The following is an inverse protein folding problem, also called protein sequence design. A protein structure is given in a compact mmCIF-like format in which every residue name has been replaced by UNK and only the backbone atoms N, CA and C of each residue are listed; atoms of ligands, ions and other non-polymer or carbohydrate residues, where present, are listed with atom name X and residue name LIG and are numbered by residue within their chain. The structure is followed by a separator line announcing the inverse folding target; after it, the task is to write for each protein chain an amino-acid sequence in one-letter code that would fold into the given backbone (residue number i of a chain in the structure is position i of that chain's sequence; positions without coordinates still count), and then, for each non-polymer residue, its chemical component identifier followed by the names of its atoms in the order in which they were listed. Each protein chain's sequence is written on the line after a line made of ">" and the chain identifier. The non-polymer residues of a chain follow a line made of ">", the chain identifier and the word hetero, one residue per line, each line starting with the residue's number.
data_IF_861715902118
#
_entry.id   IF_861715902118
#
_cell.length_a   1.000
_cell.length_b   1.000
_cell.length_c   1.000
_cell.angle_alpha   90.00
_cell.angle_beta   90.00
_cell.angle_gamma   90.00
#
_symmetry.space_group_name_H-M   'P 1'
#
loop_
_entity.id
_entity.type
_entity.pdbx_description
1 polymer ?
#
# COMPACT_ATOMS: atom_id res chain seq x y z
N UNK A 1 17.52 14.16 -7.45
CA UNK A 1 17.14 14.51 -5.84
C UNK A 1 17.21 12.80 -5.38
N UNK A 2 17.14 11.73 -6.07
CA UNK A 2 17.01 10.18 -5.92
C UNK A 2 18.36 9.82 -6.13
N UNK A 3 19.41 10.16 -6.76
CA UNK A 3 20.55 9.15 -7.01
C UNK A 3 21.04 8.61 -5.60
N UNK A 4 20.32 9.41 -3.89
CA UNK A 4 20.87 8.73 -3.00
C UNK A 4 19.59 7.98 -2.09
N UNK A 5 18.26 7.82 -2.48
CA UNK A 5 17.46 6.93 -2.25
C UNK A 5 17.38 5.79 -2.11
N UNK A 6 18.03 4.64 -3.49
CA UNK A 6 18.69 3.60 -3.01
C UNK A 6 19.55 3.07 -2.29
N UNK A 7 20.63 3.89 -2.70
CA UNK A 7 21.58 3.82 -1.46
C UNK A 7 21.58 3.73 -0.10
N UNK A 8 20.57 4.93 0.39
CA UNK A 8 20.47 5.11 1.48
C UNK A 8 19.16 4.06 1.67
N UNK A 9 18.01 3.76 1.31
CA UNK A 9 17.26 2.67 1.62
C UNK A 9 18.05 1.27 1.94
N UNK A 10 18.93 1.13 1.16
CA UNK A 10 19.42 -0.40 1.25
C UNK A 10 20.37 -0.46 2.40
N UNK A 11 21.15 1.10 2.46
CA UNK A 11 22.17 0.79 3.55
C UNK A 11 21.80 0.75 5.11
N UNK A 12 20.26 1.55 5.33
CA UNK A 12 18.86 1.09 6.29
C UNK A 12 18.91 -0.08 6.78
N UNK A 13 18.45 -0.79 5.41
CA UNK A 13 18.05 -2.16 5.10
C UNK A 13 18.82 -2.88 5.90
N UNK A 14 20.33 -2.45 5.33
CA UNK A 14 21.49 -3.33 5.76
C UNK A 14 21.97 -3.29 7.66
N UNK A 15 21.84 -1.77 7.41
CA UNK A 15 22.36 -1.81 9.33
C UNK A 15 20.95 -1.81 10.41
N UNK A 16 20.07 -2.54 10.24
CA UNK A 16 19.19 -2.64 10.27
C UNK A 16 19.92 -4.27 11.21
N UNK A 17 20.29 -5.06 10.24
CA UNK A 17 21.04 -6.17 10.80
C UNK A 17 21.42 -5.97 11.78
N UNK A 18 22.58 -4.61 12.22
CA UNK A 18 23.44 -5.01 13.54
C UNK A 18 22.28 -5.27 14.72
N UNK A 19 21.60 -5.42 14.63
CA UNK A 19 20.86 -5.89 15.83
C UNK A 19 21.44 -7.05 16.15
N UNK A 20 21.63 -7.53 15.28
CA UNK A 20 22.12 -9.34 15.87
C UNK A 20 23.49 -9.47 16.85
N UNK A 21 24.42 -8.50 16.48
CA UNK A 21 25.50 -8.29 17.15
C UNK A 21 24.96 -7.67 18.19
N UNK A 22 23.80 -6.47 18.67
CA UNK A 22 23.76 -5.90 19.44
C UNK A 22 23.27 -7.03 20.90
N UNK A 23 22.33 -8.19 20.39
CA UNK A 23 22.28 -9.13 21.37
C UNK A 23 23.31 -9.89 21.61
N UNK A 24 24.35 -10.40 21.09
CA UNK A 24 25.88 -10.65 21.41
C UNK A 24 26.46 -10.18 22.23
N UNK A 25 26.31 -8.73 22.02
CA UNK A 25 27.12 -7.79 23.02
C UNK A 25 26.10 -7.00 24.34
N UNK A 26 25.19 -7.69 24.18
CA UNK A 26 24.22 -7.59 25.59
C UNK A 26 24.18 -8.47 26.59
N UNK A 27 24.44 -9.86 25.69
CA UNK A 27 24.73 -11.13 26.51
C UNK A 27 26.19 -11.18 26.68
N UNK A 28 26.92 -10.65 25.96
CA UNK A 28 28.53 -10.83 26.53
C UNK A 28 28.59 -9.75 27.79
N UNK A 29 27.83 -8.61 28.18
CA UNK A 29 28.10 -7.44 28.46
C UNK A 29 27.06 -8.10 30.29
N UNK A 30 26.47 -8.83 30.67
CA UNK A 30 25.66 -9.53 31.33
C UNK A 30 26.59 -10.53 31.81
N UNK A 31 27.29 -11.38 31.14
CA UNK A 31 28.71 -12.33 31.85
C UNK A 31 29.51 -11.13 32.55
N UNK A 32 29.76 -9.80 31.62
CA UNK A 32 30.73 -9.32 33.04
C UNK A 32 29.88 -8.84 34.39
N UNK A 33 29.16 -8.16 33.88
CA UNK A 33 27.99 -7.17 34.52
C UNK A 33 27.40 -7.90 35.76
N UNK A 34 26.65 -8.58 35.44
CA UNK A 34 25.82 -9.87 36.45
C UNK A 34 24.36 -9.03 36.51
N UNK A 35 24.03 -8.02 36.12
CA UNK A 35 22.78 -7.26 35.94
C UNK A 35 21.94 -7.78 35.70
N UNK A 36 20.67 -8.46 35.60
CA UNK A 36 19.83 -8.72 35.29
C UNK A 36 18.61 -8.43 34.62
N UNK A 37 18.71 -7.05 35.70
CA UNK A 37 17.34 -5.79 35.03
C UNK A 37 17.85 -5.16 33.75
N UNK A 38 19.51 -4.71 33.69
CA UNK A 38 19.48 -4.11 32.89
C UNK A 38 19.96 -5.36 31.62
N UNK A 39 20.27 -6.72 31.65
CA UNK A 39 19.88 -7.25 30.15
C UNK A 39 18.58 -7.68 29.98
N UNK A 40 17.30 -7.63 31.07
CA UNK A 40 16.04 -7.93 30.56
C UNK A 40 15.92 -6.74 29.54
N UNK A 41 15.70 -5.81 30.34
CA UNK A 41 15.53 -4.10 29.59
C UNK A 41 16.20 -4.58 27.66
N UNK A 42 17.54 -4.50 27.77
CA UNK A 42 18.43 -4.87 26.61
C UNK A 42 17.47 -6.45 25.92
N UNK A 43 17.27 -6.86 26.28
CA UNK A 43 16.86 -8.07 24.84
C UNK A 43 15.37 -7.64 25.09
N UNK A 44 14.53 -6.47 25.67
CA UNK A 44 13.19 -6.11 25.17
C UNK A 44 13.18 -5.26 24.53
N UNK A 45 14.32 -4.73 24.19
CA UNK A 45 14.55 -3.61 23.50
C UNK A 45 14.66 -4.09 22.03
N UNK A 46 15.89 -4.79 22.42
CA UNK A 46 16.36 -5.50 21.22
C UNK A 46 15.26 -6.57 20.40
N UNK A 47 14.28 -7.52 21.04
CA UNK A 47 13.35 -8.21 20.57
C UNK A 47 12.05 -7.37 20.23
N UNK A 48 11.80 -5.76 20.66
CA UNK A 48 10.57 -5.05 20.06
C UNK A 48 11.00 -4.64 18.26
N UNK A 49 12.52 -4.06 18.45
CA UNK A 49 13.09 -3.87 17.34
C UNK A 49 12.84 -5.16 16.14
N UNK A 50 13.20 -6.29 16.65
CA UNK A 50 13.19 -7.43 15.61
C UNK A 50 11.86 -7.52 15.25
N UNK A 51 10.73 -7.63 16.45
CA UNK A 51 9.32 -7.76 16.09
C UNK A 51 9.10 -6.28 14.40
N UNK A 52 9.21 -5.40 15.35
CA UNK A 52 8.62 -4.00 14.18
C UNK A 52 9.91 -4.24 12.93
N UNK A 53 11.05 -4.92 13.13
CA UNK A 53 11.90 -4.66 11.59
C UNK A 53 11.44 -6.01 10.73
N UNK A 54 11.59 -7.32 11.51
CA UNK A 54 11.55 -8.68 10.47
C UNK A 54 10.46 -9.70 10.94
N UNK A 55 9.51 -9.14 11.66
CA UNK A 55 8.50 -10.22 11.83
C UNK A 55 6.79 -9.76 11.88
N UNK A 56 6.80 -8.19 11.84
CA UNK A 56 6.01 -7.38 11.60
C UNK A 56 5.55 -6.90 10.04
N UNK A 57 6.56 -6.86 9.82
CA UNK A 57 6.33 -6.46 8.28
C UNK A 57 6.30 -7.69 7.12
N UNK A 58 5.95 -8.60 7.70
CA UNK A 58 6.34 -10.17 7.03
C UNK A 58 5.16 -10.90 7.28
N UNK A 59 4.04 -10.21 8.19
CA UNK A 59 3.21 -10.91 9.17
C UNK A 59 1.89 -9.97 7.89
N UNK A 60 1.53 -11.11 6.57
CA UNK A 60 0.20 -10.50 5.88
C UNK A 60 -1.05 -10.57 6.72
N UNK A 61 -1.74 -9.89 7.21
CA UNK A 61 -2.78 -9.77 7.75
C UNK A 61 -3.93 -10.29 6.72
N UNK A 62 -5.28 -10.90 6.69
CA UNK A 62 -6.43 -10.79 6.06
C UNK A 62 -7.35 -10.19 6.77
N UNK A 63 -8.28 -9.05 6.27
CA UNK A 63 -8.91 -8.20 7.20
C UNK A 63 -10.22 -8.63 5.83
N UNK A 64 -11.61 -8.73 6.61
CA UNK A 64 -12.71 -8.50 6.02
C UNK A 64 -13.88 -7.25 6.71
N UNK A 65 -14.39 -6.31 5.55
CA UNK A 65 -14.61 -6.01 5.83
C UNK A 65 -16.43 -5.20 4.54
N UNK A 66 -17.22 -5.25 5.68
CA UNK A 66 -19.01 -5.62 4.38
C UNK A 66 -19.34 -3.77 4.80
N UNK A 67 -19.80 -3.42 3.62
CA UNK A 67 -19.76 -1.71 3.20
C UNK A 67 -21.49 -2.05 2.15
N UNK A 68 -22.25 -1.40 2.84
CA UNK A 68 -23.64 -1.15 2.14
C UNK A 68 -23.34 0.25 1.14
N UNK A 69 -23.33 -0.53 -0.16
CA UNK A 69 -23.61 0.46 -1.23
C UNK A 69 -24.78 0.05 -2.29
N UNK A 70 -25.42 -0.73 -1.70
CA UNK A 70 -26.84 -1.45 -3.00
C UNK A 70 -26.72 -2.10 -3.93
N UNK A 71 -25.25 -3.06 -4.08
CA UNK A 71 -25.22 -3.92 -4.88
C UNK A 71 -24.12 -4.73 -4.63
N UNK A 72 -24.08 -5.78 -4.89
CA UNK A 72 -23.29 -7.01 -4.74
C UNK A 72 -21.74 -7.23 -5.23
N UNK A 73 -20.75 -6.68 -4.70
CA UNK A 73 -19.29 -7.22 -5.11
C UNK A 73 -18.34 -7.72 -4.10
N UNK A 74 -17.49 -8.73 -4.29
CA UNK A 74 -16.54 -8.83 -3.46
C UNK A 74 -15.16 -8.45 -4.28
N UNK A 75 -14.16 -7.54 -3.62
CA UNK A 75 -13.03 -7.15 -3.92
C UNK A 75 -12.34 -7.38 -2.89
N UNK A 76 -10.89 -7.88 -3.62
CA UNK A 76 -9.89 -7.59 -3.01
C UNK A 76 -9.02 -6.37 -3.43
N UNK A 77 -8.40 -5.41 -2.12
CA UNK A 77 -8.03 -4.34 -1.75
C UNK A 77 -6.49 -4.40 -1.41
N UNK A 78 -5.62 -4.22 -2.25
CA UNK A 78 -4.25 -3.97 -1.96
C UNK A 78 -3.62 -2.87 -2.14
N UNK A 79 -2.68 -2.28 -1.97
CA UNK A 79 -1.49 -1.35 -2.15
C UNK A 79 -0.61 -0.95 -1.69
N UNK A 80 0.42 -0.13 -2.12
CA UNK A 80 1.48 0.40 -1.36
C UNK A 80 2.55 -0.62 -1.50
N UNK A 81 2.56 -1.86 -1.85
CA UNK A 81 3.77 -2.73 -2.48
C UNK A 81 5.18 -2.23 -2.29
N UNK A 82 5.38 -1.15 -2.75
CA UNK A 82 6.69 -0.64 -1.82
C UNK A 82 7.67 -1.49 -2.59
N UNK A 83 7.95 -2.35 -3.70
CA UNK A 83 9.17 -3.23 -4.43
C UNK A 83 10.06 -2.31 -4.50
N UNK A 84 11.56 -3.20 -4.48
CA UNK A 84 12.78 -3.04 -4.49
C UNK A 84 13.26 -2.94 -3.55
N UNK A 85 13.74 -1.77 -2.88
CA UNK A 85 15.00 -1.83 -1.66
C UNK A 85 14.81 -2.58 -0.74
N UNK A 86 13.72 -2.79 0.22
CA UNK A 86 12.97 -3.28 1.36
C UNK A 86 12.17 -4.62 0.79
N UNK A 87 11.33 -5.19 -0.26
CA UNK A 87 10.46 -5.90 -0.78
C UNK A 87 10.82 -6.41 -2.42
N UNK A 88 10.24 -7.99 -2.28
CA UNK A 88 11.26 -8.23 -3.37
C UNK A 88 10.18 -9.39 -4.12
N UNK A 89 9.89 -10.30 -5.30
CA UNK A 89 9.69 -11.01 -5.86
C UNK A 89 9.00 -11.81 -4.88
N UNK A 90 9.57 -12.33 -3.98
CA UNK A 90 9.48 -13.71 -3.00
C UNK A 90 8.01 -12.92 -1.86
N UNK A 91 8.38 -11.77 -1.73
CA UNK A 91 7.17 -10.82 -0.63
C UNK A 91 5.84 -11.17 -1.25
N UNK A 92 6.02 -10.92 -3.23
CA UNK A 92 4.90 -10.96 -4.00
C UNK A 92 4.14 -12.24 -4.43
N UNK A 93 5.10 -13.19 -4.46
CA UNK A 93 4.66 -14.90 -4.57
C UNK A 93 3.99 -14.93 -3.21
N UNK A 94 3.73 -14.32 -2.23
CA UNK A 94 2.88 -14.74 -0.68
C UNK A 94 1.80 -14.13 -0.51
N UNK A 95 1.78 -12.52 -1.32
CA UNK A 95 0.60 -12.27 -1.15
C UNK A 95 -0.03 -12.21 -2.61
N UNK A 96 0.18 -13.08 -3.33
CA UNK A 96 -0.26 -13.65 -4.75
C UNK A 96 -0.90 -15.07 -4.24
N UNK A 97 -0.62 -15.99 -3.12
CA UNK A 97 -0.79 -16.66 -2.68
C UNK A 97 -2.24 -16.73 -1.93
N UNK A 98 -2.31 -15.18 -1.27
CA UNK A 98 -3.27 -15.43 -0.16
C UNK A 98 -4.50 -14.85 -0.68
N UNK A 99 -4.46 -14.11 -2.02
CA UNK A 99 -4.99 -13.23 -3.09
C UNK A 99 -5.78 -14.54 -3.69
N UNK A 100 -5.00 -15.72 -4.21
CA UNK A 100 -5.82 -16.56 -4.82
C UNK A 100 -6.44 -17.79 -3.84
N UNK A 101 -6.64 -17.47 -2.72
CA UNK A 101 -7.31 -18.07 -1.95
C UNK A 101 -8.78 -17.60 -1.56
N UNK A 102 -9.12 -16.28 -1.81
CA UNK A 102 -9.83 -15.51 -1.68
C UNK A 102 -10.76 -16.01 -2.66
N UNK A 103 -12.47 -15.79 -2.55
CA UNK A 103 -13.40 -16.04 -3.66
C UNK A 103 -13.62 -14.40 -4.28
N UNK A 104 -13.00 -13.82 -4.98
CA UNK A 104 -13.69 -12.52 -4.97
C UNK A 104 -13.90 -12.21 -6.91
N UNK A 105 -14.43 -11.11 -6.99
CA UNK A 105 -14.64 -10.41 -8.52
C UNK A 105 -13.80 -10.00 -9.06
N UNK A 106 -12.70 -9.46 -8.50
CA UNK A 106 -11.48 -8.85 -8.87
C UNK A 106 -10.39 -8.11 -8.04
N UNK A 107 -9.45 -7.78 -8.23
CA UNK A 107 -8.22 -7.38 -7.14
C UNK A 107 -8.00 -5.72 -7.91
N UNK A 108 -8.39 -5.10 -6.63
CA UNK A 108 -7.67 -3.47 -6.73
C UNK A 108 -6.59 -3.29 -5.90
N UNK A 109 -5.72 -2.45 -6.70
CA UNK A 109 -4.65 -2.09 -6.39
C UNK A 109 -4.23 -0.77 -6.72
N UNK A 110 -4.24 -0.23 -5.50
CA UNK A 110 -4.50 1.49 -5.02
C UNK A 110 -2.96 2.11 -5.00
N UNK A 111 -2.34 1.34 -5.99
CA UNK A 111 -1.08 2.21 -6.24
C UNK A 111 -0.10 2.03 -5.21
N UNK A 112 1.58 2.92 -5.72
CA UNK A 112 2.50 2.64 -4.92
C UNK A 112 3.01 1.29 -5.14
N UNK A 113 3.18 0.78 -5.92
CA UNK A 113 4.05 -0.38 -6.01
C UNK A 113 5.64 -0.01 -6.19
N UNK A 114 6.10 0.43 -6.04
CA UNK A 114 7.63 0.90 -6.13
C UNK A 114 8.12 1.79 -4.85
N UNK A 115 9.76 0.94 -4.44
CA UNK A 115 10.46 1.86 -3.61
C UNK A 115 11.95 1.30 -3.71
N UNK A 116 12.22 2.52 -4.14
CA UNK A 116 14.31 2.67 -4.75
C UNK A 116 14.04 1.79 -5.27
N UNK A 117 13.78 1.17 -6.63
CA UNK A 117 13.58 0.40 -7.11
C UNK A 117 15.25 0.13 -8.16
N UNK A 118 15.40 -1.13 -8.39
CA UNK A 118 16.08 -0.57 -9.38
C UNK A 118 15.86 -1.68 -10.78
N UNK A 119 16.23 -1.23 -12.30
CA UNK A 119 16.20 -1.94 -13.48
C UNK A 119 16.63 -3.36 -13.68
N UNK A 120 15.44 -3.83 -14.70
CA UNK A 120 14.26 -4.14 -14.97
C UNK A 120 13.69 -4.63 -13.99
N UNK A 121 12.35 -3.82 -14.16
CA UNK A 121 11.35 -3.91 -13.05
C UNK A 121 10.10 -5.16 -13.34
N UNK A 122 10.43 -5.89 -14.42
CA UNK A 122 9.57 -7.21 -14.48
C UNK A 122 10.31 -8.40 -13.64
N UNK A 123 11.32 -8.45 -13.08
CA UNK A 123 11.49 -9.34 -12.10
C UNK A 123 10.76 -9.52 -10.60
N UNK A 124 10.28 -7.91 -10.16
CA UNK A 124 9.60 -7.55 -8.86
C UNK A 124 8.15 -8.01 -9.40
N UNK A 125 7.89 -7.75 -10.62
CA UNK A 125 6.63 -7.66 -10.93
C UNK A 125 5.76 -9.12 -11.84
N UNK A 126 7.02 -10.30 -12.16
CA UNK A 126 6.27 -11.33 -12.09
C UNK A 126 5.64 -12.16 -11.83
N UNK A 127 5.64 -12.43 -9.99
CA UNK A 127 4.80 -13.36 -9.51
C UNK A 127 3.17 -12.68 -9.45
N UNK A 128 2.58 -11.53 -9.89
CA UNK A 128 1.31 -10.85 -10.20
C UNK A 128 0.82 -11.46 -11.37
N UNK A 129 1.68 -12.23 -12.10
CA UNK A 129 1.12 -13.16 -13.31
C UNK A 129 0.35 -14.04 -12.68
N UNK A 130 0.66 -14.50 -11.62
CA UNK A 130 -0.20 -15.69 -11.03
C UNK A 130 -1.38 -15.14 -10.14
N UNK A 131 -2.15 -14.19 -10.20
CA UNK A 131 -3.17 -13.87 -9.54
C UNK A 131 -4.10 -13.93 -10.61
N UNK A 132 -5.30 -15.13 -10.45
CA UNK A 132 -6.48 -15.62 -11.29
C UNK A 132 -7.47 -15.04 -11.47
N UNK A 133 -7.75 -13.65 -11.26
CA UNK A 133 -8.98 -12.76 -10.51
C UNK A 133 -8.67 -11.94 -11.71
N UNK A 134 -9.55 -10.98 -12.56
CA UNK A 134 -8.95 -10.07 -13.26
C UNK A 134 -8.39 -8.63 -12.39
N UNK A 135 -7.19 -8.33 -12.26
CA UNK A 135 -6.48 -7.15 -11.60
C UNK A 135 -6.79 -5.82 -12.29
N UNK A 136 -6.76 -4.99 -11.96
CA UNK A 136 -7.52 -3.40 -12.22
C UNK A 136 -6.98 -2.63 -10.70
N UNK A 137 -5.74 -1.32 -11.53
CA UNK A 137 -4.55 -0.24 -10.88
C UNK A 137 -4.86 1.02 -11.14
N UNK A 138 -4.48 1.71 -10.15
CA UNK A 138 -4.12 3.12 -10.19
C UNK A 138 -2.38 3.53 -10.15
N UNK A 139 -1.81 3.59 -10.34
CA UNK A 139 -0.34 4.70 -10.28
C UNK A 139 -0.35 5.50 -8.95
N UNK A 140 0.60 4.86 -7.85
CA UNK A 140 0.60 5.83 -6.79
C UNK A 140 1.70 7.45 -7.44
N UNK A 141 2.23 8.15 -6.13
CA UNK A 141 3.05 9.09 -6.34
C UNK A 141 4.60 8.25 -6.46
N UNK A 142 5.17 6.81 -5.67
CA UNK A 142 6.28 6.60 -5.89
C UNK A 142 6.16 6.28 -6.85
N UNK A 143 4.97 5.47 -7.90
CA UNK A 143 5.54 4.82 -9.17
C UNK A 143 5.60 5.92 -10.19
N UNK A 144 6.09 7.25 -9.89
CA UNK A 144 6.36 8.27 -10.87
C UNK A 144 7.52 9.45 -10.57
N UNK A 145 8.63 8.94 -9.77
CA UNK A 145 10.11 9.60 -9.12
C UNK A 145 11.29 8.60 -9.02
N UNK A 146 10.67 7.53 -8.59
CA UNK A 146 11.76 6.62 -8.10
C UNK A 146 12.89 6.21 -9.07
N UNK A 147 13.44 6.75 -10.15
CA UNK A 147 14.53 6.40 -10.82
C UNK A 147 15.16 7.83 -11.06
N UNK A 148 14.70 8.51 -10.47
CA UNK A 148 15.85 10.13 -10.46
C UNK A 148 15.75 10.64 -11.83
N UNK A 149 17.11 11.85 -11.87
CA UNK A 149 17.28 12.81 -12.70
C UNK A 149 17.28 12.03 -14.07
N UNK A 150 18.03 10.96 -14.68
CA UNK A 150 18.51 10.15 -15.21
C UNK A 150 16.99 9.68 -16.33
N UNK A 151 15.49 9.74 -15.79
CA UNK A 151 14.49 9.54 -16.48
C UNK A 151 13.59 10.50 -16.67
N UNK A 152 12.42 11.26 -17.40
CA UNK A 152 11.53 11.78 -16.92
C UNK A 152 10.24 11.05 -16.48
N UNK A 153 9.15 11.99 -15.72
CA UNK A 153 8.35 10.85 -15.24
C UNK A 153 7.26 10.41 -16.57
N UNK A 154 7.06 10.67 -17.87
CA UNK A 154 6.46 10.09 -18.64
C UNK A 154 7.30 8.83 -18.73
N UNK A 155 8.29 8.72 -18.99
CA UNK A 155 9.51 7.63 -19.45
C UNK A 155 8.98 6.18 -18.10
N UNK A 156 9.33 6.97 -17.11
CA UNK A 156 9.07 6.05 -15.69
C UNK A 156 8.07 5.39 -15.70
N UNK A 157 6.70 6.15 -16.12
CA UNK A 157 5.48 5.65 -16.35
C UNK A 157 4.79 4.77 -16.92
N UNK A 158 6.01 5.40 -18.29
CA UNK A 158 5.74 4.08 -19.22
C UNK A 158 6.21 2.45 -19.05
N UNK A 159 7.75 2.88 -18.49
CA UNK A 159 8.16 1.45 -17.50
C UNK A 159 7.52 0.73 -16.96
N UNK A 160 6.50 1.48 -16.05
CA UNK A 160 6.09 0.98 -15.28
C UNK A 160 4.86 0.22 -15.85
N UNK A 161 3.72 0.62 -16.54
CA UNK A 161 2.66 0.34 -16.74
C UNK A 161 2.94 -0.29 -17.81
N UNK A 162 4.16 -0.57 -18.76
CA UNK A 162 4.60 -2.20 -19.48
C UNK A 162 4.80 -3.36 -18.90
N UNK A 163 5.44 -3.30 -17.28
CA UNK A 163 5.89 -3.91 -17.15
C UNK A 163 4.69 -4.73 -15.85
N UNK A 164 3.86 -3.90 -15.28
CA UNK A 164 2.71 -4.49 -15.14
C UNK A 164 1.42 -4.85 -15.81
N UNK A 165 1.57 -4.23 -17.36
CA UNK A 165 0.75 -4.96 -18.20
C UNK A 165 1.61 -6.55 -18.84
N UNK A 166 2.95 -6.47 -18.64
CA UNK A 166 3.18 -7.79 -18.96
C UNK A 166 3.25 -8.86 -17.15
N UNK A 167 2.82 -8.29 -16.50
CA UNK A 167 2.46 -9.24 -15.28
C UNK A 167 0.83 -9.00 -15.24
N UNK A 168 -0.10 -8.83 -16.32
CA UNK A 168 -1.46 -8.86 -16.19
C UNK A 168 -2.00 -7.88 -15.58
N UNK A 169 -1.36 -7.18 -14.83
CA UNK A 169 -2.22 -5.96 -14.18
C UNK A 169 -2.49 -5.01 -15.56
N UNK A 170 -4.17 -4.27 -14.96
CA UNK A 170 -4.72 -3.18 -15.75
C UNK A 170 -4.74 -1.83 -15.01
N UNK A 171 -4.04 -0.85 -15.80
CA UNK A 171 -4.14 0.11 -15.40
C UNK A 171 -5.85 0.73 -15.95
N UNK A 172 -6.13 1.81 -15.05
CA UNK A 172 -7.30 2.01 -15.57
C UNK A 172 -7.67 4.08 -14.62
N UNK A 173 -6.46 4.21 -14.59
CA UNK A 173 -6.73 6.07 -14.94
C UNK A 173 -7.90 6.28 -15.58
N UNK A 174 -8.39 6.78 -15.34
CA UNK A 174 -9.41 8.03 -16.07
C UNK A 174 -10.42 7.02 -17.34
N UNK A 175 -10.69 5.73 -16.51
CA UNK A 175 -11.07 4.30 -17.31
C UNK A 175 -11.90 3.99 -16.55
N UNK A 176 -13.36 3.11 -16.47
CA UNK A 176 -14.18 2.50 -16.19
C UNK A 176 -14.34 0.89 -16.66
N UNK A 177 -13.91 0.30 -15.28
CA UNK A 177 -14.42 -1.35 -15.91
C UNK A 177 -15.51 -1.65 -14.71
N UNK A 178 -16.06 -2.76 -14.89
CA UNK A 178 -16.90 -3.75 -14.24
C UNK A 178 -16.23 -4.65 -13.35
N UNK A 179 -16.73 -4.84 -11.56
CA UNK A 179 -15.84 -5.86 -10.83
C UNK A 179 -17.68 -5.96 -10.28
N UNK A 180 -17.87 -7.58 -10.46
CA UNK A 180 -18.98 -8.07 -9.51
C UNK A 180 -20.46 -7.19 -10.34
N UNK A 181 -21.05 -6.65 -9.57
CA UNK A 181 -22.35 -5.58 -8.99
C UNK A 181 -21.66 -4.22 -9.32
N UNK A 182 -20.77 -3.78 -9.40
CA UNK A 182 -20.52 -2.40 -9.45
C UNK A 182 -19.38 -2.05 -10.44
N UNK A 183 -19.19 -0.64 -10.93
CA UNK A 183 -18.32 -0.01 -12.07
C UNK A 183 -17.26 0.29 -10.96
N UNK A 184 -15.92 0.49 -11.47
CA UNK A 184 -14.98 0.58 -10.83
C UNK A 184 -13.97 1.45 -11.62
N UNK A 185 -13.60 2.98 -10.92
CA UNK A 185 -13.39 4.06 -11.82
C UNK A 185 -11.70 4.02 -11.48
N UNK A 186 -10.58 4.33 -11.95
CA UNK A 186 -9.24 4.77 -11.92
C UNK A 186 -9.07 6.10 -11.67
N UNK A 187 -8.76 6.88 -10.49
CA UNK A 187 -8.87 8.32 -10.83
C UNK A 187 -7.33 8.55 -10.13
N UNK A 188 -6.11 8.96 -10.90
CA UNK A 188 -5.19 9.48 -10.94
C UNK A 188 -4.82 10.07 -9.63
N UNK A 189 -3.19 9.78 -8.82
CA UNK A 189 -2.71 9.93 -7.80
C UNK A 189 -2.69 11.88 -7.63
N UNK A 190 -3.03 12.38 -6.61
CA UNK A 190 -3.46 13.63 -6.20
C UNK A 190 -2.03 14.37 -6.54
N UNK A 191 -1.45 13.91 -5.51
CA UNK A 191 0.30 14.27 -5.13
C UNK A 191 1.38 14.41 -6.68
N UNK A 192 0.59 13.71 -7.61
CA UNK A 192 1.35 13.87 -8.74
C UNK A 192 0.73 14.80 -9.84
N UNK A 193 -0.70 15.72 -9.31
CA UNK A 193 -1.21 15.97 -9.89
C UNK A 193 -2.05 15.75 -11.21
N UNK A 194 -2.06 14.43 -10.83
CA UNK A 194 -2.96 13.83 -11.76
C UNK A 194 -4.44 13.19 -11.81
N UNK A 195 -5.03 13.85 -10.57
CA UNK A 195 -6.35 13.28 -10.70
C UNK A 195 -7.13 14.04 -11.27
N UNK A 196 -8.69 13.18 -11.96
CA UNK A 196 -9.21 13.77 -12.75
C UNK A 196 -10.27 13.10 -12.21
N UNK A 197 -11.61 13.86 -11.65
CA UNK A 197 -13.07 13.34 -10.96
C UNK A 197 -14.21 13.32 -12.09
N UNK A 198 -13.56 13.79 -13.48
CA UNK A 198 -14.34 14.40 -14.78
C UNK A 198 -15.13 12.62 -15.16
N UNK A 199 -14.26 11.47 -15.15
CA UNK A 199 -14.42 10.16 -15.29
C UNK A 199 -15.70 9.78 -14.55
N UNK A 200 -15.40 9.90 -13.15
CA UNK A 200 -16.41 9.68 -11.87
C UNK A 200 -17.99 10.31 -12.10
N UNK A 201 -17.64 12.19 -12.52
CA UNK A 201 -18.52 13.02 -12.72
C UNK A 201 -20.03 13.04 -13.74
N UNK A 202 -19.18 12.36 -14.58
CA UNK A 202 -19.55 11.71 -16.10
C UNK A 202 -20.29 10.70 -16.49
N UNK A 203 -19.99 9.70 -15.35
CA UNK A 203 -20.31 8.44 -15.50
C UNK A 203 -22.22 8.08 -15.50
N UNK A 204 -22.64 7.40 -16.16
CA UNK A 204 -24.36 7.55 -16.60
C UNK A 204 -24.98 6.05 -16.65
N UNK A 205 -23.97 5.06 -15.87
CA UNK A 205 -24.29 3.47 -16.27
C UNK A 205 -25.67 3.50 -14.79
N UNK A 206 -25.76 2.35 -14.76
CA UNK A 206 -26.57 1.62 -13.71
C UNK A 206 -26.07 0.74 -12.43
N UNK A 207 -25.09 0.71 -12.59
CA UNK A 207 -24.69 -0.07 -11.15
C UNK A 207 -23.54 1.14 -10.20
N UNK A 208 -23.68 0.98 -9.24
CA UNK A 208 -22.78 2.13 -8.14
C UNK A 208 -21.72 2.39 -8.76
N UNK A 209 -21.29 3.48 -8.58
CA UNK A 209 -19.99 3.62 -9.01
C UNK A 209 -19.06 3.62 -7.66
N UNK A 210 -17.98 2.71 -7.66
CA UNK A 210 -16.33 2.99 -6.81
C UNK A 210 -15.29 3.14 -7.40
N UNK A 211 -15.03 4.72 -6.45
CA UNK A 211 -13.42 5.43 -7.24
C UNK A 211 -12.26 4.68 -6.80
N UNK A 212 -11.71 4.24 -7.72
CA UNK A 212 -10.25 3.51 -6.96
C UNK A 212 -8.89 4.93 -7.19
N UNK A 213 -8.72 5.29 -6.11
CA UNK A 213 -7.41 6.18 -6.00
C UNK A 213 -6.28 5.88 -4.66
N UNK A 214 -5.07 6.76 -5.35
CA UNK A 214 -4.35 6.07 -4.69
C UNK A 214 -3.62 7.38 -3.23
N UNK A 215 -4.09 8.31 -3.54
CA UNK A 215 -4.40 9.33 -2.10
C UNK A 215 -6.08 9.62 -1.33
N UNK A 216 -6.33 9.22 -0.78
CA UNK A 216 -7.72 9.65 0.04
C UNK A 216 -8.24 10.97 0.01
N UNK A 217 -7.28 11.88 -0.01
CA UNK A 217 -7.67 13.40 0.25
C UNK A 217 -8.18 14.01 -1.47
N UNK A 218 -8.21 12.84 -2.61
CA UNK A 218 -9.47 13.29 -3.27
C UNK A 218 -10.42 12.78 -3.34
N UNK A 219 -11.15 11.92 -2.28
CA UNK A 219 -12.40 12.21 -2.15
C UNK A 219 -13.39 13.05 -1.95
N UNK A 220 -13.03 14.31 -1.43
CA UNK A 220 -13.91 15.27 -1.61
C UNK A 220 -13.87 15.98 -2.52
N UNK A 221 -12.77 15.28 -3.67
CA UNK A 221 -13.41 16.31 -5.06
C UNK A 221 -14.40 15.03 -6.56
N UNK A 222 -14.48 14.02 -5.16
CA UNK A 222 -15.49 12.50 -6.11
C UNK A 222 -16.96 12.93 -5.68
N UNK A 223 -17.20 14.00 -5.19
CA UNK A 223 -18.87 14.10 -5.13
C UNK A 223 -19.70 14.15 -6.33
N UNK A 224 -19.46 12.91 -6.89
CA UNK A 224 -20.79 12.64 -7.92
C UNK A 224 -21.83 12.25 -7.58
N UNK A 225 -23.25 12.06 -8.44
CA UNK A 225 -24.16 11.53 -7.96
C UNK A 225 -24.24 10.05 -7.81
N UNK A 226 -22.86 8.94 -9.01
CA UNK A 226 -22.99 7.92 -8.59
C UNK A 226 -21.87 7.40 -7.83
N UNK A 227 -20.91 7.99 -7.79
CA UNK A 227 -20.16 7.76 -6.54
C UNK A 227 -20.73 7.30 -4.85
N UNK A 228 -20.35 6.46 -4.91
CA UNK A 228 -20.98 5.64 -3.34
C UNK A 228 -19.58 5.40 -2.62
N UNK A 229 -18.49 4.75 -3.45
CA UNK A 229 -17.36 4.45 -2.55
C UNK A 229 -16.11 5.06 -2.78
N UNK A 230 -15.31 5.21 -1.64
CA UNK A 230 -13.81 5.70 -2.83
C UNK A 230 -13.15 4.74 -2.18
N UNK A 231 -12.16 3.93 -2.76
CA UNK A 231 -11.42 2.82 -1.81
C UNK A 231 -10.03 3.82 -2.46
N UNK A 232 -9.18 4.01 -1.12
CA UNK A 232 -7.42 4.63 -1.51
C UNK A 232 -6.61 3.68 -0.35
N UNK A 233 -5.24 4.81 -0.28
CA UNK A 233 -4.42 4.11 -0.17
C UNK A 233 -3.39 4.92 0.87
N UNK A 234 -2.51 4.97 0.56
CA UNK A 234 -0.91 6.11 0.80
C UNK A 234 -0.92 6.55 2.59
N UNK A 235 -1.62 6.45 3.14
CA UNK A 235 -1.64 6.79 4.45
C UNK A 235 -0.44 5.25 5.29
N UNK A 236 -0.25 4.55 4.77
CA UNK A 236 0.07 2.99 5.31
C UNK A 236 -0.75 2.88 6.75
N UNK A 237 -1.80 3.43 6.94
CA UNK A 237 -2.22 3.58 8.14
C UNK A 237 -1.36 3.94 9.54
N UNK A 238 0.21 5.41 9.29
CA UNK A 238 0.89 5.42 9.73
C UNK A 238 2.10 4.82 10.00
N UNK A 239 2.14 3.49 8.93
CA UNK A 239 3.09 2.66 9.53
C UNK A 239 3.59 1.84 10.66
N UNK A 240 4.14 3.41 11.67
CA UNK A 240 4.28 2.41 12.93
C UNK A 240 3.59 3.23 13.95
N UNK A 241 2.26 2.72 14.51
CA UNK A 241 1.50 3.05 15.02
C UNK A 241 1.44 3.27 16.68
N UNK A 242 2.23 4.24 16.99
CA UNK A 242 2.57 4.48 18.50
C UNK A 242 1.17 5.51 18.30
N UNK A 243 0.34 4.88 19.16
CA UNK A 243 -0.88 5.81 20.28
C UNK A 243 -0.61 7.47 20.02
N UNK A 244 -1.33 8.15 19.35
CA UNK A 244 -1.40 9.53 19.91
C UNK A 244 -0.20 10.38 18.54
N UNK A 245 0.49 9.67 18.33
CA UNK A 245 2.04 9.94 17.76
C UNK A 245 1.56 9.89 16.21
N UNK A 246 1.18 8.57 15.95
CA UNK A 246 1.11 8.31 14.10
C UNK A 246 0.36 9.34 13.69
N UNK A 247 -0.37 10.04 14.04
CA UNK A 247 -1.34 11.04 13.32
C UNK A 247 -0.79 11.78 13.09
N UNK A 248 0.27 12.08 13.61
CA UNK A 248 0.83 13.95 13.01
C UNK A 248 1.65 13.89 11.96
N UNK A 249 2.15 12.30 11.74
CA UNK A 249 3.26 12.04 10.51
C UNK A 249 2.07 11.73 9.43
N UNK A 250 1.20 11.16 9.26
CA UNK A 250 0.52 10.92 8.30
C UNK A 250 0.11 11.62 6.99
N UNK A 251 0.53 11.51 5.70
CA UNK A 251 0.90 11.78 4.46
C UNK A 251 -0.59 12.30 3.81
N UNK A 252 -1.57 13.37 4.36
CA UNK A 252 -2.65 13.39 4.55
C UNK A 252 -3.36 14.36 4.91
N UNK A 253 -4.52 15.25 4.34
CA UNK A 253 -4.76 16.31 5.13
C UNK A 253 -6.11 16.40 5.82
N UNK A 254 -6.83 15.37 5.03
CA UNK A 254 -7.67 14.58 6.01
C UNK A 254 -8.12 14.00 6.90
N UNK A 255 -8.68 13.36 7.77
CA UNK A 255 -9.20 12.46 8.80
C UNK A 255 -8.42 10.78 8.28
N UNK A 256 -8.26 10.97 7.06
CA UNK A 256 -7.93 9.66 6.48
C UNK A 256 -6.88 8.83 7.26
N UNK A 257 -7.19 7.91 8.04
CA UNK A 257 -5.92 6.93 8.68
C UNK A 257 -5.76 5.55 8.13
N UNK A 258 -7.06 4.70 8.56
CA UNK A 258 -7.18 3.44 7.73
C UNK A 258 -8.73 3.22 8.27
N UNK A 259 -9.33 1.95 7.21
CA UNK A 259 -10.41 1.09 7.22
C UNK A 259 -11.58 2.71 7.08
N UNK A 260 -12.85 2.39 7.25
CA UNK A 260 -13.52 3.31 6.91
C UNK A 260 -13.99 4.02 7.46
N UNK A 261 -14.28 5.00 6.65
CA UNK A 261 -14.20 6.79 7.32
C UNK A 261 -16.08 6.98 6.55
N UNK A 262 -16.69 7.63 7.77
CA UNK A 262 -17.97 8.30 7.03
C UNK A 262 -17.63 9.20 6.17
N UNK A 263 -18.51 9.98 5.41
CA UNK A 263 -18.51 11.24 4.33
C UNK A 263 -18.09 12.15 5.39
N UNK A 264 -17.02 13.00 4.64
CA UNK A 264 -16.84 14.65 4.96
C UNK A 264 -17.83 15.20 5.58
N UNK A 265 -18.85 15.78 4.30
CA UNK A 265 -19.73 16.35 4.45
C UNK A 265 -20.93 15.88 3.42
N UNK A 266 -22.17 16.01 3.49
CA UNK A 266 -23.57 15.58 2.93
C UNK A 266 -23.07 15.54 1.89
N UNK A 267 -23.56 14.25 1.22
CA UNK A 267 -23.13 14.04 -0.46
C UNK A 267 -21.67 13.55 -0.80
N UNK A 268 -20.60 13.67 0.27
CA UNK A 268 -19.82 13.16 -0.28
C UNK A 268 -19.72 11.38 -0.56
N UNK A 269 -18.98 10.49 -0.50
CA UNK A 269 -18.46 9.36 -0.68
C UNK A 269 -18.07 8.90 0.75
N UNK A 270 -18.28 7.68 1.14
CA UNK A 270 -16.91 6.83 2.13
C UNK A 270 -16.49 6.58 1.43
N UNK A 271 -15.12 6.28 2.41
CA UNK A 271 -13.94 5.97 2.27
C UNK A 271 -13.27 5.12 3.03
N UNK A 272 -12.62 4.51 2.09
CA UNK A 272 -12.18 2.91 2.93
C UNK A 272 -10.45 3.26 2.27
N UNK A 273 -9.76 3.27 3.48
CA UNK A 273 -8.71 3.20 3.02
C UNK A 273 -7.51 2.11 3.91
N UNK A 274 -6.86 1.12 3.04
CA UNK A 274 -5.88 0.29 3.12
C UNK A 274 -5.11 0.75 3.89
N UNK A 275 -4.57 0.11 4.82
CA UNK A 275 -2.79 0.01 5.20
C UNK A 275 -1.74 -0.21 4.30
N UNK A 276 -2.26 -0.54 3.39
CA UNK A 276 -0.93 -1.35 1.96
C UNK A 276 -0.19 -2.49 3.38
N UNK A 277 0.82 -2.97 1.98
CA UNK A 277 1.76 -4.24 1.84
C UNK A 277 3.07 -3.71 2.31
N UNK A 278 3.92 -2.99 2.07
CA UNK A 278 4.93 -2.36 1.57
C UNK A 278 4.99 -1.58 2.82
N UNK A 279 6.29 -1.11 3.08
CA UNK A 279 7.40 -0.22 3.92
C UNK A 279 7.56 0.88 3.14
N UNK A 280 7.69 2.35 3.49
CA UNK A 280 8.17 3.16 2.96
C UNK A 280 9.23 4.35 4.07
N UNK A 281 10.37 5.09 3.49
CA UNK A 281 11.39 5.80 4.98
C UNK A 281 12.13 4.64 5.73
N UNK A 282 11.11 4.13 6.59
CA UNK A 282 12.03 3.34 7.32
C UNK A 282 11.50 1.60 7.15
N UNK A 283 12.41 0.52 7.19
CA UNK A 283 11.86 -0.76 6.67
C UNK A 283 11.17 -1.79 7.96
N UNK A 284 10.51 -1.33 8.47
CA UNK A 284 9.13 -1.60 10.19
C UNK A 284 7.86 -1.28 9.83
N UNK A 285 7.15 -2.44 10.63
CA UNK A 285 6.15 -1.88 11.10
C UNK A 285 5.70 -2.27 12.49
N UNK A 286 4.97 -1.60 13.01
CA UNK A 286 4.75 -1.68 14.53
C UNK A 286 2.97 -1.22 14.98
N UNK A 287 2.18 -2.17 15.33
CA UNK A 287 0.62 -2.26 15.20
C UNK A 287 0.15 -2.07 13.84
N UNK A 288 0.73 -2.28 13.40
CA UNK A 288 0.16 -2.41 12.07
C UNK A 288 0.88 -3.47 10.85
N UNK A 289 0.16 -4.01 10.75
CA UNK A 289 0.96 -5.24 9.93
C UNK A 289 0.64 -5.20 8.72
N UNK A 290 1.43 -5.41 7.25
CA UNK A 290 0.62 -5.20 6.03
C UNK A 290 -0.68 -6.22 6.33
N UNK A 291 -1.68 -5.70 5.15
CA UNK A 291 -2.99 -5.84 4.87
C UNK A 291 -3.48 -6.51 3.50
N UNK A 292 -3.89 -7.22 3.31
CA UNK A 292 -5.01 -7.69 2.21
C UNK A 292 -6.53 -7.46 2.94
N UNK A 293 -6.93 -6.71 2.15
CA UNK A 293 -8.24 -6.21 2.45
C UNK A 293 -9.39 -7.08 1.62
N UNK A 294 -10.72 -7.53 1.97
CA UNK A 294 -11.59 -8.16 1.44
C UNK A 294 -13.03 -7.69 1.62
N UNK A 295 -13.10 -6.44 0.36
CA UNK A 295 -14.86 -5.98 1.12
C UNK A 295 -15.48 -6.60 0.66
N UNK A 296 -16.50 -6.71 0.99
CA UNK A 296 -18.06 -7.06 0.94
C UNK A 296 -18.95 -6.51 0.86
N UNK A 297 -19.02 -5.80 -0.52
CA UNK A 297 -20.16 -4.83 -0.74
C UNK A 297 -21.88 -5.72 -0.71
N UNK A 298 -22.34 -4.61 -0.71
CA UNK A 298 -23.96 -4.65 -0.66
C UNK A 298 -24.75 -4.30 -0.67
#
# INVERSE_FOLDING_TARGET
>A
MSDWKVPAAEAMFMLSHLVWLYFVWAIWSFWRRRNKASLAFRLLLAGAFVWMRFVEPNWIARQETAIAIGAPARIVLVSDLHLGAYKGADFVERVVEQINAERADCVLIAGDFLYAPRLPLDPLFAPLKGIKLPVYAVLGNHDRNEFGPSLTEAREIELVDQALQRAGVRLIENQIVNCGGVAVTGIGDRWSGREDARVARAYKGDKPLVALTHNPDTAPDLNAPAGKLVLAAHTHGGQIRIPWLYKKVLPVSGPFDAGLHAPLKPGDPPVFVTTGLGETALPMRLFNPPVIDVLQLH
#
